data_IF_151396742382
#
_entry.id   IF_151396742382
#
_cell.length_a   1.000
_cell.length_b   1.000
_cell.length_c   1.000
_cell.angle_alpha   90.00
_cell.angle_beta   90.00
_cell.angle_gamma   90.00
#
_symmetry.space_group_name_H-M   'P 1'
#
loop_
_entity.id
_entity.type
_entity.pdbx_description
1 polymer ?
#
# COMPACT_ATOMS: atom_id res chain seq x y z
N UNK A 1 -5.49 -25.64 -9.02
CA UNK A 1 -5.36 -24.97 -7.71
C UNK A 1 -4.39 -23.90 -7.65
N UNK A 2 -4.52 -22.96 -7.35
CA UNK A 2 -4.23 -21.03 -8.08
C UNK A 2 -3.76 -20.37 -6.47
N UNK A 3 -2.33 -20.71 -6.03
CA UNK A 3 -2.08 -20.40 -4.68
C UNK A 3 -1.87 -18.71 -4.79
N UNK A 4 -3.27 -18.12 -4.06
CA UNK A 4 -3.43 -16.97 -4.30
C UNK A 4 -2.21 -15.74 -3.97
N UNK A 5 -1.35 -16.71 -3.02
CA UNK A 5 -0.19 -15.55 -2.21
C UNK A 5 0.92 -15.89 -3.24
N UNK A 6 1.29 -16.88 -4.33
CA UNK A 6 2.07 -17.52 -4.97
C UNK A 6 2.30 -16.47 -6.06
N UNK A 7 0.81 -16.27 -6.62
CA UNK A 7 0.33 -15.15 -8.04
C UNK A 7 0.42 -13.88 -7.29
N UNK A 8 0.41 -13.57 -6.09
CA UNK A 8 0.24 -11.95 -5.92
C UNK A 8 1.72 -11.81 -5.60
N UNK A 9 2.45 -12.54 -5.14
CA UNK A 9 4.30 -12.55 -5.39
C UNK A 9 4.84 -12.43 -6.80
N UNK A 10 4.55 -13.32 -7.47
CA UNK A 10 4.81 -13.17 -8.82
C UNK A 10 4.40 -12.13 -9.46
N UNK A 11 3.07 -11.63 -9.47
CA UNK A 11 2.70 -10.38 -10.67
C UNK A 11 3.16 -9.14 -9.67
N UNK A 12 3.14 -9.29 -8.55
CA UNK A 12 4.16 -7.89 -7.86
C UNK A 12 5.46 -7.83 -8.22
N UNK A 13 6.03 -9.05 -8.21
CA UNK A 13 7.51 -9.38 -8.60
C UNK A 13 7.78 -8.54 -10.30
N UNK A 14 6.49 -8.83 -11.35
CA UNK A 14 6.45 -8.75 -12.71
C UNK A 14 6.43 -7.52 -12.70
N UNK A 15 5.82 -6.87 -11.63
CA UNK A 15 5.21 -4.87 -11.58
C UNK A 15 6.49 -4.52 -11.48
N UNK A 16 7.51 -5.12 -10.20
CA UNK A 16 8.81 -4.47 -10.19
C UNK A 16 9.49 -4.08 -10.78
N UNK A 17 9.62 -5.09 -11.93
CA UNK A 17 10.60 -5.31 -13.41
C UNK A 17 10.14 -4.93 -14.93
N UNK A 18 8.98 -4.33 -14.46
CA UNK A 18 7.99 -4.20 -15.38
C UNK A 18 8.56 -2.48 -15.72
N UNK A 19 7.65 -1.50 -16.79
CA UNK A 19 7.62 -0.24 -16.93
C UNK A 19 6.46 0.68 -16.54
N UNK A 20 5.47 -0.12 -15.86
CA UNK A 20 4.50 0.00 -15.24
C UNK A 20 4.52 0.72 -13.88
N UNK A 21 3.66 2.02 -13.49
CA UNK A 21 3.89 2.92 -12.48
C UNK A 21 3.03 2.84 -11.12
N UNK A 22 1.93 2.44 -11.52
CA UNK A 22 1.21 2.03 -10.37
C UNK A 22 0.25 0.52 -10.32
N UNK A 23 0.43 0.37 -9.61
CA UNK A 23 -0.21 -1.09 -8.85
C UNK A 23 -1.51 -0.99 -8.18
N UNK A 24 -2.27 -0.94 -8.73
CA UNK A 24 -4.27 -2.00 -7.47
C UNK A 24 -3.51 -3.01 -6.78
N UNK A 25 -3.28 -3.22 -5.25
CA UNK A 25 -3.34 -4.13 -4.60
C UNK A 25 -4.95 -4.52 -3.91
N UNK A 26 -5.78 -5.13 -4.21
CA UNK A 26 -6.94 -5.77 -3.41
C UNK A 26 -7.33 -7.31 -2.93
N UNK A 27 -8.35 -7.28 -2.41
CA UNK A 27 -8.60 -9.11 -1.92
C UNK A 27 -9.04 -8.73 -0.35
N UNK A 28 -9.34 -9.86 0.23
CA UNK A 28 -10.54 -10.18 1.36
C UNK A 28 -9.19 -10.14 2.58
N UNK A 29 -8.10 -10.20 2.43
CA UNK A 29 -6.34 -10.58 3.13
C UNK A 29 -6.36 -9.06 3.75
N UNK A 30 -7.10 -8.92 4.40
CA UNK A 30 -6.98 -7.32 5.63
C UNK A 30 -5.72 -7.93 6.48
N UNK A 31 -4.85 -6.54 6.64
CA UNK A 31 -3.73 -6.40 7.29
C UNK A 31 -2.33 -6.89 6.35
N UNK A 32 -2.58 -7.67 5.66
CA UNK A 32 -1.15 -8.82 4.91
C UNK A 32 -0.73 -7.94 3.63
N UNK A 33 -1.52 -7.38 3.03
CA UNK A 33 -1.29 -7.00 1.61
C UNK A 33 0.01 -6.19 1.54
N UNK A 34 0.08 -4.83 2.71
CA UNK A 34 0.93 -4.05 2.59
C UNK A 34 2.64 -4.46 3.30
N UNK A 35 2.06 -5.71 4.09
CA UNK A 35 3.57 -6.44 4.83
C UNK A 35 4.09 -7.32 3.71
N UNK A 36 3.07 -8.43 2.65
CA UNK A 36 3.50 -8.44 1.46
C UNK A 36 4.44 -7.18 0.44
N UNK A 37 3.83 -6.48 0.46
CA UNK A 37 4.71 -5.28 -0.35
C UNK A 37 5.85 -4.87 0.39
N UNK A 38 5.95 -4.56 1.80
CA UNK A 38 7.22 -4.17 2.22
C UNK A 38 8.20 -5.60 2.72
N UNK A 39 7.78 -6.77 2.27
CA UNK A 39 8.67 -7.97 2.49
C UNK A 39 9.18 -8.13 1.21
N UNK A 40 8.37 -7.80 0.19
CA UNK A 40 9.17 -8.35 -1.50
C UNK A 40 9.78 -6.72 -1.56
N UNK A 41 10.05 -5.88 -1.28
CA UNK A 41 10.61 -4.50 -1.24
C UNK A 41 12.25 -4.82 -0.44
N UNK A 42 11.60 -5.33 0.71
CA UNK A 42 13.13 -5.27 1.40
C UNK A 42 13.97 -6.61 0.94
N UNK A 43 13.15 -7.90 0.70
CA UNK A 43 13.92 -8.50 -0.40
C UNK A 43 15.08 -8.13 -1.50
N UNK A 44 14.36 -7.21 -2.42
CA UNK A 44 15.08 -6.77 -3.57
C UNK A 44 15.80 -5.62 -3.43
N UNK A 45 15.72 -5.06 -2.46
CA UNK A 45 16.25 -3.78 -2.71
C UNK A 45 16.66 -2.99 -1.58
N UNK A 46 17.49 -2.50 -1.57
CA UNK A 46 18.27 -2.14 -0.49
C UNK A 46 18.27 -0.48 -0.45
N UNK A 47 18.60 0.17 0.54
CA UNK A 47 18.41 1.79 0.71
C UNK A 47 17.53 2.19 -0.09
N UNK A 48 16.42 1.76 -0.01
CA UNK A 48 15.31 2.50 -1.24
C UNK A 48 14.87 3.35 -0.18
N UNK A 49 14.52 4.69 -0.52
CA UNK A 49 13.02 5.07 -0.24
C UNK A 49 12.04 5.39 -0.48
N UNK A 50 11.16 4.96 0.70
CA UNK A 50 9.50 4.34 0.46
C UNK A 50 9.27 5.80 1.13
N UNK A 51 7.99 5.90 0.99
CA UNK A 51 6.86 6.97 1.09
C UNK A 51 5.55 5.76 1.41
N UNK A 52 5.54 5.97 2.31
CA UNK A 52 4.19 4.83 3.83
C UNK A 52 3.26 6.33 3.95
N UNK A 53 1.75 6.45 3.19
CA UNK A 53 0.89 6.99 3.48
C UNK A 53 -0.20 6.24 3.90
N UNK A 54 -0.60 7.25 5.26
CA UNK A 54 -2.12 5.95 5.91
C UNK A 54 -2.49 7.32 6.21
N UNK A 55 -4.00 6.92 7.00
CA UNK A 55 -5.33 7.59 6.96
C UNK A 55 -4.69 8.23 8.43
N UNK A 56 -3.97 8.05 9.50
CA UNK A 56 -3.55 8.64 10.40
C UNK A 56 -2.60 8.19 11.36
N UNK A 57 -1.69 8.84 12.11
CA UNK A 57 -0.77 8.35 12.78
C UNK A 57 -0.72 7.70 13.77
N UNK A 58 -1.85 7.48 14.97
CA UNK A 58 -2.35 6.83 16.05
C UNK A 58 -1.68 5.57 16.34
N UNK A 59 -2.19 4.53 14.99
CA UNK A 59 -2.13 2.76 15.04
C UNK A 59 -0.97 2.41 14.56
N UNK A 60 -0.33 3.63 14.05
CA UNK A 60 1.20 3.74 13.16
C UNK A 60 1.93 2.20 13.70
N UNK A 61 1.87 2.17 15.36
CA UNK A 61 2.75 0.95 15.87
C UNK A 61 2.11 -0.63 16.02
N UNK A 62 0.86 -0.69 15.78
CA UNK A 62 0.39 -1.84 15.38
C UNK A 62 0.74 -2.78 15.07
N UNK A 63 0.93 -3.93 15.43
CA UNK A 63 1.50 -5.84 14.80
C UNK A 63 0.39 -5.51 13.21
N UNK A 64 -0.62 -5.14 13.55
CA UNK A 64 -1.63 -5.00 12.11
C UNK A 64 -1.36 -4.15 10.74
N UNK A 65 -0.15 -3.07 11.29
CA UNK A 65 0.33 -1.93 10.19
C UNK A 65 1.94 -2.06 10.31
N UNK A 66 2.51 -1.23 11.05
CA UNK A 66 4.17 -1.74 10.67
C UNK A 66 4.96 -1.88 12.12
N UNK A 67 3.67 -2.39 13.27
CA UNK A 67 4.71 -2.68 14.39
C UNK A 67 5.37 -4.17 14.35
N UNK A 68 5.07 -4.93 12.99
CA UNK A 68 5.54 -6.28 12.88
C UNK A 68 6.89 -5.62 12.15
N UNK A 69 7.52 -4.57 12.22
CA UNK A 69 8.66 -4.24 11.78
C UNK A 69 9.34 -3.43 13.50
N UNK A 70 9.06 -4.11 13.76
CA UNK A 70 9.65 -3.43 15.05
C UNK A 70 9.64 -2.17 15.55
N UNK A 71 9.09 -1.13 14.82
CA UNK A 71 8.25 0.42 15.23
C UNK A 71 6.89 -0.09 16.21
N UNK A 72 7.97 0.61 17.13
CA UNK A 72 7.17 0.66 18.54
C UNK A 72 6.74 1.58 19.11
N UNK A 73 7.69 3.15 18.56
CA UNK A 73 6.94 4.80 18.94
C UNK A 73 6.89 5.41 17.04
N UNK A 74 5.89 6.03 17.66
CA UNK A 74 4.85 6.79 16.61
C UNK A 74 5.89 7.67 15.79
N UNK A 75 6.63 7.47 14.80
CA UNK A 75 7.18 9.00 13.71
C UNK A 75 6.93 10.44 13.93
N UNK A 76 7.46 11.14 13.53
CA UNK A 76 7.04 12.12 13.29
C UNK A 76 6.72 12.33 11.99
N UNK A 77 5.81 12.91 11.08
CA UNK A 77 5.54 13.33 9.43
C UNK A 77 7.09 13.62 8.84
N UNK A 78 7.40 12.54 8.25
CA UNK A 78 8.60 13.22 7.41
C UNK A 78 9.98 12.33 8.00
N UNK A 79 9.58 11.80 9.07
CA UNK A 79 11.19 11.37 9.69
C UNK A 79 11.57 10.16 9.06
N UNK A 80 12.57 10.16 8.65
CA UNK A 80 13.50 9.11 8.06
C UNK A 80 13.89 7.70 8.73
N UNK A 81 13.01 6.86 8.64
CA UNK A 81 13.09 5.73 9.33
C UNK A 81 13.55 4.46 8.69
N UNK A 82 14.61 3.86 9.30
CA UNK A 82 15.05 2.69 8.93
C UNK A 82 14.65 1.40 9.14
N UNK A 83 13.98 0.90 8.28
CA UNK A 83 12.83 -0.28 8.44
C UNK A 83 13.57 -1.84 7.69
N UNK A 84 14.26 -2.43 8.08
CA UNK A 84 14.91 -3.57 7.65
C UNK A 84 16.02 -3.10 6.71
N UNK A 85 16.34 -3.43 5.62
CA UNK A 85 16.85 -2.76 4.76
C UNK A 85 16.54 -1.68 4.27
N UNK A 86 15.77 -0.83 4.12
CA UNK A 86 15.25 0.22 3.42
C UNK A 86 14.62 1.30 4.33
N UNK A 87 14.57 2.63 3.77
CA UNK A 87 14.27 3.75 4.74
C UNK A 87 13.03 3.93 4.63
N UNK A 88 11.84 4.39 5.37
CA UNK A 88 10.35 5.17 4.96
C UNK A 88 10.17 6.10 6.17
N UNK A 89 9.48 7.37 5.40
CA UNK A 89 8.92 8.29 5.15
C UNK A 89 7.68 8.09 5.62
N UNK A 90 6.92 9.06 6.48
CA UNK A 90 5.47 8.25 6.89
C UNK A 90 4.84 9.91 6.80
N UNK A 91 3.72 10.18 5.84
CA UNK A 91 2.82 11.10 5.63
C UNK A 91 0.98 10.63 5.83
N UNK A 92 0.41 11.49 6.18
CA UNK A 92 -1.36 10.90 6.04
C UNK A 92 -2.08 11.54 5.09
N UNK A 93 -3.05 11.32 5.10
CA UNK A 93 -4.37 11.48 4.30
C UNK A 93 -4.52 12.69 3.97
N UNK A 94 -4.16 13.64 5.29
CA UNK A 94 -4.18 14.90 5.76
C UNK A 94 -3.50 15.87 4.29
N UNK A 95 -3.72 16.36 3.17
CA UNK A 95 -2.55 17.30 2.37
C UNK A 95 -2.16 18.07 3.29
N UNK A 96 -1.93 18.72 4.05
CA UNK A 96 -1.26 19.61 5.30
C UNK A 96 -0.31 18.51 5.37
N UNK A 97 -0.16 17.27 5.67
CA UNK A 97 0.99 16.45 5.99
C UNK A 97 2.12 16.24 4.70
N UNK A 98 1.72 16.50 3.74
CA UNK A 98 2.64 16.13 2.27
C UNK A 98 3.19 16.76 2.46
N UNK A 99 3.57 18.31 2.35
CA UNK A 99 4.79 18.83 2.15
C UNK A 99 5.79 18.79 3.07
N UNK A 100 5.42 17.95 4.55
CA UNK A 100 6.29 17.67 5.56
C UNK A 100 7.52 16.27 5.29
N UNK A 101 7.05 15.92 4.59
CA UNK A 101 7.85 14.30 3.52
C UNK A 101 8.25 14.91 2.46
N UNK A 102 9.39 14.66 2.33
CA UNK A 102 10.47 14.70 1.03
C UNK A 102 9.42 14.76 -0.35
N UNK A 103 10.26 15.43 -1.56
CA UNK A 103 9.68 14.90 -2.59
C UNK A 103 10.52 14.24 -3.53
N UNK A 104 10.60 13.08 -3.29
CA UNK A 104 11.60 11.97 -4.34
C UNK A 104 11.88 10.89 -3.49
N UNK A 105 10.70 9.38 -4.10
CA UNK A 105 11.18 8.14 -3.50
C UNK A 105 11.26 7.07 -4.44
N UNK A 106 11.69 6.25 -4.34
CA UNK A 106 11.48 5.01 -5.11
C UNK A 106 10.07 4.21 -5.11
N UNK A 107 9.81 4.12 -4.26
CA UNK A 107 8.37 3.42 -3.56
C UNK A 107 7.66 4.18 -3.21
N UNK A 108 6.47 4.43 -3.06
CA UNK A 108 5.30 4.77 -2.71
C UNK A 108 4.18 3.78 -1.78
N UNK A 109 3.70 3.35 -0.76
CA UNK A 109 2.98 2.61 0.01
C UNK A 109 1.40 3.55 0.26
N UNK A 110 0.08 3.29 -0.30
CA UNK A 110 -0.65 4.03 0.38
C UNK A 110 -1.80 2.61 0.82
N UNK A 111 -1.85 3.21 2.03
CA UNK A 111 -2.65 1.82 2.86
C UNK A 111 -3.19 2.48 4.14
N UNK A 112 -4.45 2.28 4.31
CA UNK A 112 -5.61 1.83 3.51
C UNK A 112 -5.99 2.63 2.24
N UNK A 113 -5.98 2.10 1.14
CA UNK A 113 -6.54 3.55 -0.01
C UNK A 113 -7.87 4.15 0.27
N UNK A 114 -8.82 2.79 0.96
CA UNK A 114 -10.56 2.74 1.24
C UNK A 114 -10.72 4.59 1.76
N UNK A 115 -9.93 4.73 2.07
CA UNK A 115 -10.24 6.40 2.70
C UNK A 115 -10.44 7.73 1.23
N UNK A 116 -9.27 7.18 0.32
CA UNK A 116 -9.63 8.03 -0.71
C UNK A 116 -10.59 7.72 -1.60
N UNK A 117 -11.28 6.39 -2.01
CA UNK A 117 -12.42 5.90 -2.45
C UNK A 117 -13.77 6.59 -1.81
N UNK A 118 -13.72 6.69 -0.53
CA UNK A 118 -14.79 6.44 -0.01
C UNK A 118 -14.96 8.54 -0.16
N UNK A 119 -14.00 9.08 0.06
CA UNK A 119 -13.80 10.83 -0.34
C UNK A 119 -13.93 10.99 -1.62
N UNK A 120 -14.13 10.45 -2.94
CA UNK A 120 -13.71 10.06 -4.23
C UNK A 120 -12.48 11.06 -4.70
N UNK A 121 -11.49 11.15 -3.70
CA UNK A 121 -10.22 11.83 -3.50
C UNK A 121 -9.15 11.02 -4.40
N UNK A 122 -9.42 9.96 -5.56
CA UNK A 122 -7.86 9.04 -5.70
C UNK A 122 -7.22 9.80 -6.88
N UNK A 123 -7.88 10.79 -7.83
CA UNK A 123 -7.27 11.58 -8.67
C UNK A 123 -6.32 12.76 -8.32
N UNK A 124 -6.73 13.07 -7.42
CA UNK A 124 -5.64 14.02 -6.48
C UNK A 124 -4.57 13.03 -5.76
N UNK A 125 -4.77 11.80 -5.01
CA UNK A 125 -3.42 11.41 -4.54
C UNK A 125 -2.62 10.77 -5.81
N UNK A 126 -3.46 10.60 -6.95
CA UNK A 126 -2.42 10.01 -8.19
C UNK A 126 -1.62 10.95 -8.69
N UNK A 127 -2.19 12.15 -8.31
CA UNK A 127 -1.50 13.56 -9.20
C UNK A 127 -0.50 13.99 -8.03
N UNK A 128 -1.15 13.61 -7.12
CA UNK A 128 0.17 14.52 -5.78
C UNK A 128 1.38 13.37 -6.10
N UNK A 129 1.12 12.12 -5.77
CA UNK A 129 2.03 10.91 -5.94
C UNK A 129 3.18 11.03 -6.92
N UNK A 130 2.41 11.34 -8.45
CA UNK A 130 3.19 11.66 -9.99
C UNK A 130 3.85 12.61 -10.55
N UNK A 131 3.35 14.25 -9.80
CA UNK A 131 3.65 15.31 -10.21
C UNK A 131 4.37 15.66 -9.22
N UNK A 132 4.00 16.03 -8.45
CA UNK A 132 4.14 16.68 -6.80
C UNK A 132 5.31 16.00 -6.04
N UNK A 133 4.96 14.94 -6.16
CA UNK A 133 6.37 14.17 -5.77
C UNK A 133 6.69 12.86 -6.78
N UNK A 134 8.61 12.88 -6.84
CA UNK A 134 9.06 11.92 -8.10
C UNK A 134 9.37 11.00 -7.68
N UNK A 135 8.38 9.89 -7.78
CA UNK A 135 7.76 8.84 -7.34
C UNK A 135 8.28 7.37 -8.50
N UNK A 136 9.07 6.35 -8.32
CA UNK A 136 9.13 5.61 -9.50
C UNK A 136 8.01 4.55 -9.77
N UNK A 137 7.73 3.98 -8.64
CA UNK A 137 6.66 2.91 -8.02
C UNK A 137 5.63 2.82 -7.03
N UNK A 138 4.07 2.81 -7.71
CA UNK A 138 3.29 3.47 -6.49
C UNK A 138 2.60 1.83 -6.57
N UNK A 139 2.29 1.45 -5.08
CA UNK A 139 1.35 0.68 -4.40
C UNK A 139 0.12 1.07 -3.52
N UNK A 140 -1.27 1.19 -4.58
CA UNK A 140 -2.23 1.32 -3.63
C UNK A 140 -2.96 0.47 -3.40
N UNK A 141 -3.26 0.60 -2.09
CA UNK A 141 -3.62 -0.85 -1.20
C UNK A 141 -4.81 -1.29 -0.21
N UNK A 142 -6.05 -1.67 -0.94
CA UNK A 142 -7.10 -1.71 0.11
C UNK A 142 -6.82 -2.53 0.90
N UNK A 143 -7.82 -2.49 2.46
CA UNK A 143 -7.69 -2.61 3.70
C UNK A 143 -8.66 -4.21 3.57
N UNK A 144 -9.94 -3.89 3.18
CA UNK A 144 -10.74 -4.61 2.57
C UNK A 144 -11.77 -4.09 1.38
N UNK A 145 -11.64 -4.73 0.45
CA UNK A 145 -12.77 -5.11 -0.50
C UNK A 145 -14.52 -5.04 -0.18
N UNK A 146 -15.01 -3.69 -0.28
CA UNK A 146 -16.31 -3.77 0.08
C UNK A 146 -17.05 -4.08 -1.08
N UNK A 147 -18.26 -5.12 -1.36
CA UNK A 147 -18.89 -4.91 -2.00
C UNK A 147 -20.01 -3.95 -3.08
N UNK A 148 -19.30 -2.67 -2.77
CA UNK A 148 -19.63 -1.34 -3.02
C UNK A 148 -18.70 -0.29 -3.70
N UNK A 149 -16.87 -1.07 -3.73
CA UNK A 149 -16.40 -0.26 -3.86
C UNK A 149 -16.14 -0.99 -5.75
N UNK A 150 -16.57 0.59 -6.41
CA UNK A 150 -16.61 0.48 -7.47
C UNK A 150 -14.98 0.71 -8.16
N UNK A 151 -13.83 -0.33 -8.22
CA UNK A 151 -12.53 -0.03 -8.99
C UNK A 151 -12.43 0.54 -10.52
N UNK A 152 -13.82 0.01 -10.99
CA UNK A 152 -13.81 0.53 -12.51
C UNK A 152 -13.19 2.25 -12.15
N UNK A 153 -14.31 2.56 -11.65
CA UNK A 153 -14.06 4.19 -11.37
C UNK A 153 -12.64 5.01 -11.50
N UNK A 154 -11.87 4.20 -11.12
CA UNK A 154 -10.68 4.63 -11.47
C UNK A 154 -9.37 4.13 -12.14
N UNK A 155 -9.73 2.85 -12.57
CA UNK A 155 -9.21 2.02 -13.57
C UNK A 155 -8.55 2.59 -14.31
N UNK A 156 -8.43 3.73 -15.02
CA UNK A 156 -7.66 4.90 -15.74
C UNK A 156 -6.75 4.96 -14.98
N UNK A 157 -6.32 4.89 -13.32
CA UNK A 157 -5.32 5.52 -12.62
C UNK A 157 -4.33 4.83 -12.00
N UNK A 158 -4.62 2.90 -12.74
CA UNK A 158 -3.33 2.31 -12.22
C UNK A 158 -3.21 1.45 -13.90
N UNK A 159 -1.87 0.49 -13.69
CA UNK A 159 -1.27 -0.07 -15.11
C UNK A 159 -1.50 -1.53 -14.76
N UNK A 160 -1.88 -1.75 -13.33
CA UNK A 160 -1.99 -3.57 -13.12
C UNK A 160 -2.26 -3.99 -11.75
N UNK A 161 -3.58 -4.69 -11.78
CA UNK A 161 -4.45 -4.89 -10.46
C UNK A 161 -4.14 -6.57 -10.19
N UNK A 162 -4.08 -6.54 -9.18
CA UNK A 162 -3.49 -7.80 -8.21
C UNK A 162 -4.30 -8.00 -6.90
N UNK A 163 -4.69 -9.25 -7.09
CA UNK A 163 -6.25 -9.96 -6.18
C UNK A 163 -5.24 -10.79 -5.25
N UNK A 164 -5.12 -10.40 -3.89
CA UNK A 164 -4.64 -11.30 -2.71
C UNK A 164 -5.84 -11.82 -1.80
N UNK A 165 -6.31 -12.88 -1.97
CA UNK A 165 -7.55 -12.96 -1.56
C UNK A 165 -7.38 -14.28 -0.52
N UNK A 166 -7.96 -14.29 1.21
CA UNK A 166 -7.86 -15.12 2.15
C UNK A 166 -8.64 -16.59 1.71
N UNK A 167 -8.80 -16.80 0.74
CA UNK A 167 -10.00 -18.36 0.49
C UNK A 167 -9.36 -19.51 0.78
N UNK A 168 -8.01 -20.01 0.51
CA UNK A 168 -7.19 -20.92 0.38
C UNK A 168 -6.74 -20.92 2.36
N UNK A 169 -6.48 -19.93 2.81
CA UNK A 169 -5.58 -19.56 4.07
C UNK A 169 -6.91 -19.88 5.07
N UNK A 170 -8.21 -19.45 4.83
CA UNK A 170 -8.99 -19.21 5.99
C UNK A 170 -10.66 -18.99 5.09
N UNK A 171 -11.08 -20.29 5.11
CA UNK A 171 -12.06 -19.83 3.86
C UNK A 171 -13.23 -19.29 4.46
N UNK A 172 -13.36 -19.60 5.87
CA UNK A 172 -14.52 -19.14 6.79
C UNK A 172 -14.01 -17.42 6.73
N UNK A 173 -12.90 -16.83 7.20
CA UNK A 173 -12.61 -15.78 7.33
C UNK A 173 -13.22 -14.91 5.44
N UNK A 174 -12.67 -15.43 5.16
CA UNK A 174 -13.07 -15.05 2.79
C UNK A 174 -14.15 -15.09 3.30
N UNK A 175 -15.35 -16.07 3.37
CA UNK A 175 -16.82 -15.48 3.05
C UNK A 175 -17.31 -14.57 4.03
N UNK A 176 -16.74 -14.24 5.60
CA UNK A 176 -17.10 -13.31 6.44
C UNK A 176 -17.04 -11.62 5.86
N UNK A 177 -16.11 -11.71 5.12
CA UNK A 177 -15.04 -10.95 4.37
C UNK A 177 -16.18 -9.93 3.25
N UNK A 178 -16.79 -11.03 2.65
CA UNK A 178 -17.85 -10.59 1.56
C UNK A 178 -18.80 -9.96 1.80
N UNK A 179 -19.09 -10.48 3.02
CA UNK A 179 -20.41 -10.10 3.29
C UNK A 179 -20.68 -8.94 4.19
N UNK A 180 -19.52 -8.36 4.81
CA UNK A 180 -19.20 -7.28 5.49
C UNK A 180 -19.60 -5.95 3.88
#
# INVERSE_FOLDING_TARGET
MTNNKKQAIEKITEFLKSDEKIMLLKGTHQYNKHKLIMALLDKNYKNAKILFRINGMSNLTGENFVGFAGITKVPKIGDNIKIYNNYYEFDTINKSSWSKSSSSYNFAIIYPLDAYIRNNDIATLVEDLTISKKIDKIFLVTWTDRKDYDYSKFSKHFDREVIYDAEEEDLEYHKRMLED
#
